data_IF_924403915933
#
_entry.id   IF_924403915933
#
_cell.length_a   1.000
_cell.length_b   1.000
_cell.length_c   1.000
_cell.angle_alpha   90.00
_cell.angle_beta   90.00
_cell.angle_gamma   90.00
#
_symmetry.space_group_name_H-M   'P 1'
#
loop_
_entity.id
_entity.type
_entity.pdbx_description
1 polymer ?
#
# COMPACT_ATOMS: atom_id res chain seq x y z
N UNK A 1 -23.34 51.38 -15.41
CA UNK A 1 -22.63 50.61 -14.61
C UNK A 1 -23.09 49.53 -14.39
N UNK A 2 -22.67 48.29 -15.11
CA UNK A 2 -22.73 46.59 -15.04
C UNK A 2 -22.25 45.92 -14.03
N UNK A 3 -22.85 46.02 -13.05
CA UNK A 3 -22.46 44.20 -11.58
C UNK A 3 -21.41 43.44 -12.34
N UNK A 4 -20.61 43.24 -12.34
CA UNK A 4 -20.01 42.02 -12.81
C UNK A 4 -20.20 41.14 -11.64
N UNK A 5 -21.30 40.19 -11.75
CA UNK A 5 -21.47 39.07 -10.70
C UNK A 5 -19.91 38.40 -10.91
N UNK A 6 -19.48 38.25 -9.26
CA UNK A 6 -18.76 37.35 -8.93
C UNK A 6 -18.82 35.84 -9.04
N UNK A 7 -19.07 34.95 -9.88
CA UNK A 7 -19.44 33.53 -10.26
C UNK A 7 -18.74 33.36 -9.46
N UNK A 8 -19.41 32.96 -7.77
CA UNK A 8 -19.39 32.65 -6.80
C UNK A 8 -19.04 31.09 -7.03
N UNK A 9 -17.52 30.34 -7.18
CA UNK A 9 -17.01 29.38 -7.68
C UNK A 9 -18.31 28.53 -6.45
N UNK A 10 -18.93 26.84 -7.18
CA UNK A 10 -19.61 26.64 -5.73
C UNK A 10 -19.01 25.30 -4.91
N UNK A 11 -18.67 25.79 -4.02
CA UNK A 11 -17.55 25.64 -3.18
C UNK A 11 -18.58 24.09 -2.61
N UNK A 12 -17.39 23.09 -2.52
CA UNK A 12 -18.58 21.49 -2.18
C UNK A 12 -18.76 21.77 -0.80
N UNK A 13 -19.94 20.83 -1.23
CA UNK A 13 -20.96 21.09 0.21
C UNK A 13 -20.18 20.09 1.39
N UNK A 14 -20.79 19.70 2.56
CA UNK A 14 -20.60 19.04 3.54
C UNK A 14 -21.25 17.16 2.85
N UNK A 15 -22.00 17.16 2.04
CA UNK A 15 -21.97 16.09 1.65
C UNK A 15 -20.96 15.53 0.79
N UNK A 16 -20.48 15.85 0.29
CA UNK A 16 -19.57 16.38 -1.57
C UNK A 16 -18.20 15.84 -0.42
N UNK A 17 -18.12 16.36 0.88
CA UNK A 17 -16.84 15.59 1.73
C UNK A 17 -16.97 14.52 2.00
N UNK A 18 -18.16 14.29 2.62
CA UNK A 18 -18.36 12.82 3.07
C UNK A 18 -18.76 11.58 1.91
N UNK A 19 -19.29 11.73 0.52
CA UNK A 19 -19.11 11.25 -0.17
C UNK A 19 -17.45 10.74 -0.77
N UNK A 20 -16.56 12.04 -0.57
CA UNK A 20 -15.51 11.87 -1.15
C UNK A 20 -14.92 10.40 0.38
N UNK A 21 -15.03 10.84 1.15
CA UNK A 21 -14.58 9.93 2.84
C UNK A 21 -14.72 8.53 2.14
N UNK A 22 -16.11 8.22 1.87
CA UNK A 22 -16.58 6.95 1.18
C UNK A 22 -16.00 6.29 0.56
N UNK A 23 -15.87 7.44 -0.62
CA UNK A 23 -15.12 6.85 -2.02
C UNK A 23 -13.61 6.61 -1.40
N UNK A 24 -12.67 7.47 -0.75
CA UNK A 24 -11.34 7.11 -0.57
C UNK A 24 -11.11 5.75 0.42
N UNK A 25 -11.90 5.44 1.36
CA UNK A 25 -12.45 4.63 2.16
C UNK A 25 -12.12 3.36 1.32
N UNK A 26 -13.17 3.29 0.33
CA UNK A 26 -13.22 1.89 -0.59
C UNK A 26 -11.99 1.59 -0.75
N UNK A 27 -11.38 2.45 -1.46
CA UNK A 27 -9.69 2.50 -2.46
C UNK A 27 -8.82 2.15 -1.52
N UNK A 28 -9.01 2.22 -0.07
CA UNK A 28 -8.04 1.56 0.91
C UNK A 28 -8.10 0.56 1.04
N UNK A 29 -9.57 -0.16 0.77
CA UNK A 29 -9.73 -1.71 1.18
C UNK A 29 -9.59 -2.21 -0.33
N UNK A 30 -9.90 -1.62 -1.26
CA UNK A 30 -9.72 -2.37 -2.62
C UNK A 30 -7.95 -2.63 -2.48
N UNK A 31 -6.94 -1.69 -2.17
CA UNK A 31 -5.46 -1.69 -1.89
C UNK A 31 -4.92 -2.95 -1.01
N UNK A 32 -5.96 -3.39 0.41
CA UNK A 32 -5.60 -3.74 1.24
C UNK A 32 -6.01 -5.25 0.90
N UNK A 33 -7.16 -5.82 0.28
CA UNK A 33 -7.42 -7.02 -0.39
C UNK A 33 -6.56 -7.47 -1.88
N UNK A 34 -6.15 -5.95 -2.64
CA UNK A 34 -4.99 -6.51 -3.97
C UNK A 34 -3.41 -7.29 -2.89
N UNK A 35 -3.21 -6.03 -1.84
CA UNK A 35 -1.73 -6.86 -0.67
C UNK A 35 -2.23 -8.23 -0.52
N UNK A 36 -2.84 -8.47 0.25
CA UNK A 36 -3.60 -9.71 0.44
C UNK A 36 -3.10 -10.98 -0.61
N UNK A 37 -3.60 -10.70 -1.79
CA UNK A 37 -3.40 -11.54 -3.16
C UNK A 37 -1.90 -11.55 -3.38
N UNK A 38 -1.35 -10.41 -3.35
CA UNK A 38 0.32 -9.93 -2.98
C UNK A 38 0.75 -11.22 -2.23
N UNK A 39 1.02 -10.81 -1.08
CA UNK A 39 1.28 -11.61 0.08
C UNK A 39 0.98 -12.66 -0.53
N UNK A 40 -0.18 -13.95 -0.47
CA UNK A 40 -0.33 -15.22 -0.83
C UNK A 40 0.87 -15.51 -2.30
N UNK A 41 1.47 -14.82 -2.62
CA UNK A 41 1.95 -14.94 -4.31
C UNK A 41 3.17 -14.96 -3.75
N UNK A 42 3.64 -14.07 -2.91
CA UNK A 42 5.07 -14.21 -2.62
C UNK A 42 5.38 -14.96 -1.01
N UNK A 43 4.04 -15.44 -0.60
CA UNK A 43 4.42 -17.22 0.50
C UNK A 43 4.49 -17.84 -0.43
N UNK A 44 4.04 -18.28 -1.48
CA UNK A 44 3.73 -19.32 -2.74
C UNK A 44 6.25 -19.39 -3.11
N UNK A 45 5.93 -18.39 -3.81
CA UNK A 45 7.67 -17.96 -4.16
C UNK A 45 8.12 -18.24 -3.42
N UNK A 46 8.29 -17.46 -1.84
CA UNK A 46 9.14 -17.90 -0.93
C UNK A 46 9.29 -19.33 -0.71
N UNK A 47 8.55 -19.86 -0.28
CA UNK A 47 8.36 -22.10 -0.38
C UNK A 47 9.24 -22.28 -1.32
N UNK A 48 8.95 -21.81 -2.94
CA UNK A 48 9.34 -22.35 -3.88
C UNK A 48 10.52 -21.84 -3.92
N UNK A 49 12.10 -20.43 -3.45
CA UNK A 49 12.46 -20.20 -3.11
C UNK A 49 13.30 -20.92 -2.69
N UNK A 50 13.12 -21.24 -1.45
CA UNK A 50 13.85 -21.96 -0.42
C UNK A 50 13.81 -23.40 -0.39
N UNK A 51 13.05 -23.81 -1.06
CA UNK A 51 13.04 -25.03 -1.69
C UNK A 51 14.67 -25.33 -3.10
N UNK A 52 14.55 -24.51 -3.65
CA UNK A 52 15.45 -24.17 -4.74
C UNK A 52 16.83 -23.86 -3.90
N UNK A 53 16.88 -23.24 -2.62
CA UNK A 53 18.02 -23.00 -2.26
C UNK A 53 18.44 -23.79 -1.57
N UNK A 54 17.98 -25.06 -0.63
CA UNK A 54 17.90 -26.18 0.04
C UNK A 54 18.64 -27.07 -1.39
N UNK A 55 18.07 -27.52 -2.58
CA UNK A 55 18.74 -27.92 -3.37
C UNK A 55 20.09 -27.95 -4.15
N UNK A 56 20.18 -26.20 -4.21
CA UNK A 56 21.71 -25.61 -4.55
C UNK A 56 22.40 -26.00 -4.08
N UNK A 57 22.20 -25.64 -2.42
CA UNK A 57 23.39 -26.07 -1.33
C UNK A 57 23.51 -27.46 -0.76
N UNK A 58 22.77 -28.36 -1.38
CA UNK A 58 22.99 -29.70 -1.54
C UNK A 58 23.73 -30.17 -2.16
N UNK A 59 23.44 -29.52 -3.75
CA UNK A 59 24.51 -30.04 -4.36
C UNK A 59 25.90 -29.98 -4.42
N UNK A 60 27.09 -30.70 -4.92
CA UNK A 60 28.21 -30.45 -4.92
C UNK A 60 28.55 -29.47 -6.24
N UNK A 61 29.24 -28.11 -6.33
CA UNK A 61 29.21 -27.21 -7.22
C UNK A 61 30.14 -28.12 -7.96
N UNK A 62 29.97 -27.89 -9.48
CA UNK A 62 31.04 -28.21 -10.44
C UNK A 62 32.00 -27.41 -10.49
N UNK A 63 31.55 -26.37 -9.99
CA UNK A 63 32.26 -24.69 -10.25
C UNK A 63 32.10 -23.89 -11.60
N UNK A 64 30.89 -24.64 -12.54
CA UNK A 64 30.82 -24.21 -13.92
C UNK A 64 29.47 -23.25 -14.24
N UNK A 65 29.77 -22.63 -15.14
CA UNK A 65 28.97 -21.58 -15.19
C UNK A 65 27.86 -21.76 -15.10
N UNK A 66 27.21 -23.08 -15.20
CA UNK A 66 25.48 -23.26 -14.63
C UNK A 66 25.38 -23.11 -13.35
N UNK A 67 26.44 -23.48 -12.32
CA UNK A 67 26.27 -23.69 -11.23
C UNK A 67 26.18 -21.85 -10.97
N UNK A 68 27.17 -20.93 -10.88
CA UNK A 68 27.47 -19.45 -11.29
C UNK A 68 26.19 -18.86 -11.38
N UNK A 69 25.58 -19.26 -12.20
CA UNK A 69 24.09 -18.84 -12.95
C UNK A 69 23.35 -19.18 -12.52
N UNK A 70 23.05 -20.41 -11.67
CA UNK A 70 22.19 -20.76 -11.08
C UNK A 70 21.58 -19.83 -9.35
N UNK A 71 23.17 -20.21 -9.05
CA UNK A 71 23.59 -18.97 -7.68
C UNK A 71 22.64 -17.06 -8.08
N UNK A 72 23.18 -16.68 -9.12
CA UNK A 72 23.03 -15.39 -9.36
C UNK A 72 21.17 -15.42 -9.27
N UNK A 73 20.97 -15.93 -10.14
CA UNK A 73 18.86 -15.53 -10.57
C UNK A 73 18.70 -16.29 -9.02
N UNK A 74 19.11 -16.82 -8.61
CA UNK A 74 18.33 -17.50 -7.09
C UNK A 74 18.72 -16.69 -5.90
N UNK A 75 19.90 -15.69 -6.29
CA UNK A 75 20.06 -14.65 -5.36
C UNK A 75 19.08 -12.93 -5.90
N UNK A 76 19.42 -13.05 -7.08
CA UNK A 76 18.36 -12.11 -7.57
C UNK A 76 16.88 -12.33 -7.03
N UNK A 77 16.43 -13.36 -7.34
CA UNK A 77 14.89 -13.79 -6.53
C UNK A 77 14.61 -13.92 -5.46
N UNK A 78 15.52 -14.42 -4.46
CA UNK A 78 15.66 -13.63 -3.22
C UNK A 78 14.94 -12.40 -2.70
N UNK A 79 16.50 -12.07 -3.31
CA UNK A 79 16.27 -10.16 -3.28
C UNK A 79 15.04 -9.34 -3.31
N UNK A 80 14.89 -10.26 -4.94
CA UNK A 80 13.42 -9.20 -5.38
C UNK A 80 12.00 -10.10 -4.31
N UNK A 81 12.07 -11.10 -3.63
CA UNK A 81 10.98 -11.33 -2.77
C UNK A 81 10.87 -10.90 -1.48
N UNK A 82 12.48 -10.57 -1.10
CA UNK A 82 12.60 -9.58 0.25
C UNK A 82 12.11 -8.31 -0.21
N UNK A 83 12.39 -7.56 -1.07
CA UNK A 83 11.74 -6.20 -1.47
C UNK A 83 10.60 -6.32 -1.79
N UNK A 84 9.59 -7.41 -2.84
CA UNK A 84 8.74 -7.91 -2.30
C UNK A 84 7.69 -7.51 -0.81
N UNK A 85 8.06 -8.28 -0.10
CA UNK A 85 7.78 -8.48 1.28
C UNK A 85 7.81 -7.31 2.17
N UNK A 86 9.20 -6.51 2.07
CA UNK A 86 9.27 -5.05 2.39
C UNK A 86 8.05 -3.91 2.08
N UNK A 87 7.73 -4.02 0.45
CA UNK A 87 6.88 -2.96 0.21
C UNK A 87 5.41 -3.69 0.77
N UNK A 88 5.51 -4.69 0.82
CA UNK A 88 3.78 -5.35 1.10
C UNK A 88 3.63 -4.56 2.71
N UNK A 89 5.07 -4.95 3.42
CA UNK A 89 4.70 -4.26 4.74
C UNK A 89 4.19 -3.11 4.58
N UNK A 90 5.40 -2.32 4.13
CA UNK A 90 4.86 -0.66 3.93
C UNK A 90 3.64 -0.18 3.10
N UNK A 91 2.85 -1.12 2.61
CA UNK A 91 1.73 -0.68 2.07
C UNK A 91 0.69 -1.08 3.49
N UNK A 92 1.29 -1.99 3.89
CA UNK A 92 0.08 -2.08 5.21
C UNK A 92 0.23 -1.60 6.45
N UNK A 93 1.58 -1.14 6.10
CA UNK A 93 1.92 -0.24 7.68
C UNK A 93 0.71 0.52 8.02
N UNK A 94 0.09 1.05 9.67
CA UNK A 94 -1.54 1.12 10.33
C UNK A 94 -0.49 3.19 10.03
N UNK A 95 -1.09 4.23 9.00
CA UNK A 95 -1.01 5.01 8.97
C UNK A 95 -2.68 6.28 10.16
N UNK A 96 -1.88 5.78 11.13
CA UNK A 96 -2.63 6.66 12.02
C UNK A 96 -2.74 7.95 12.74
N UNK A 97 -1.40 8.43 12.33
CA UNK A 97 -1.20 9.87 12.66
C UNK A 97 -2.32 10.42 13.14
N UNK A 98 -2.35 11.34 14.25
CA UNK A 98 -3.39 12.34 14.25
C UNK A 98 -3.53 13.46 13.53
N UNK A 99 -4.38 13.86 13.03
CA UNK A 99 -4.34 15.15 12.03
C UNK A 99 -3.98 16.36 13.19
N UNK A 100 -3.43 17.19 12.76
CA UNK A 100 -2.85 18.19 12.97
C UNK A 100 -3.98 19.27 13.73
N UNK A 101 -5.03 18.99 13.38
CA UNK A 101 -6.47 20.02 13.75
C UNK A 101 -7.62 18.90 14.17
N UNK A 102 -8.56 19.04 14.95
CA UNK A 102 -9.46 17.92 15.41
C UNK A 102 -10.70 17.63 14.18
N UNK A 103 -10.42 16.68 13.95
CA UNK A 103 -11.27 16.40 12.65
C UNK A 103 -12.67 15.38 13.10
N UNK A 104 -14.10 15.52 13.10
CA UNK A 104 -15.00 14.53 13.76
C UNK A 104 -14.85 13.55 13.40
N UNK A 105 -14.56 13.18 11.71
CA UNK A 105 -14.64 12.30 10.94
C UNK A 105 -13.67 11.14 10.65
N UNK A 106 -12.50 11.86 11.66
CA UNK A 106 -10.94 11.10 11.73
C UNK A 106 -10.86 10.38 13.08
N UNK A 107 -10.82 8.88 13.51
CA UNK A 107 -11.40 7.94 14.48
C UNK A 107 -10.42 8.37 15.64
N UNK A 108 -8.90 8.53 15.20
CA UNK A 108 -8.22 9.06 16.30
C UNK A 108 -8.30 10.11 17.30
N UNK A 109 -8.86 11.52 16.01
CA UNK A 109 -9.74 12.12 16.90
C UNK A 109 -10.40 12.17 17.95
N UNK A 110 -11.32 11.43 17.40
CA UNK A 110 -12.71 11.19 17.95
C UNK A 110 -11.91 10.39 19.46
N UNK A 111 -11.63 9.02 19.46
CA UNK A 111 -11.26 8.66 19.70
C UNK A 111 -10.26 8.97 21.05
N UNK A 112 -9.94 10.15 21.09
CA UNK A 112 -8.89 10.67 21.74
C UNK A 112 -9.96 12.02 22.98
N UNK A 113 -11.27 11.57 22.61
CA UNK A 113 -11.93 13.06 23.15
C UNK A 113 -12.60 12.19 24.90
N UNK A 114 -12.85 13.12 25.73
CA UNK A 114 -13.71 12.26 26.67
C UNK A 114 -15.24 11.74 26.35
N UNK A 115 -15.71 11.08 27.33
CA UNK A 115 -17.07 10.73 26.87
C UNK A 115 -18.36 11.83 27.31
N UNK A 116 -19.79 11.90 26.56
CA UNK A 116 -20.07 12.77 26.13
C UNK A 116 -19.32 14.47 25.31
N UNK A 117 -18.41 14.49 24.76
CA UNK A 117 -17.87 14.94 24.06
C UNK A 117 -18.87 15.01 22.49
N UNK A 118 -19.59 16.50 22.49
CA UNK A 118 -19.94 16.70 21.73
C UNK A 118 -19.14 17.91 21.03
N UNK A 119 -19.01 17.69 19.50
CA UNK A 119 -17.82 19.59 19.00
C UNK A 119 -19.42 20.21 18.36
N UNK A 120 -18.58 21.32 18.26
CA UNK A 120 -19.55 22.14 17.67
C UNK A 120 -20.70 21.84 16.44
N UNK A 121 -21.54 22.59 16.32
CA UNK A 121 -22.86 22.63 15.02
C UNK A 121 -22.40 23.71 14.09
N UNK A 122 -20.99 23.96 14.02
CA UNK A 122 -20.53 24.88 12.65
C UNK A 122 -20.62 24.25 11.71
N UNK A 123 -21.87 24.50 10.65
CA UNK A 123 -21.49 24.07 9.59
C UNK A 123 -20.26 24.21 8.61
N UNK A 124 -19.37 25.34 8.59
CA UNK A 124 -18.57 25.92 8.10
C UNK A 124 -16.89 24.53 8.48
N UNK A 125 -17.44 24.83 9.77
CA UNK A 125 -16.22 24.02 10.17
C UNK A 125 -16.67 22.54 9.51
N UNK A 126 -17.48 22.02 10.03
CA UNK A 126 -17.94 20.53 9.49
C UNK A 126 -17.68 20.24 7.77
N UNK A 127 -17.64 21.40 7.12
CA UNK A 127 -17.31 21.27 5.80
C UNK A 127 -15.88 20.87 5.68
N UNK A 128 -15.04 22.01 6.20
CA UNK A 128 -13.50 21.96 6.31
C UNK A 128 -12.67 20.72 7.03
N UNK A 129 -13.54 20.02 7.96
CA UNK A 129 -13.13 19.24 8.76
C UNK A 129 -13.27 17.49 7.62
N UNK A 130 -14.39 17.65 7.24
CA UNK A 130 -15.04 16.57 6.12
C UNK A 130 -13.72 16.53 5.16
N UNK A 131 -14.02 17.81 4.54
CA UNK A 131 -12.42 17.82 3.21
C UNK A 131 -10.77 17.78 3.33
N UNK A 132 -10.26 17.85 4.72
CA UNK A 132 -9.45 17.54 5.13
C UNK A 132 -9.09 15.99 5.56
N UNK A 133 -10.22 15.13 5.91
CA UNK A 133 -10.13 13.76 6.47
C UNK A 133 -10.24 13.32 4.68
N UNK A 134 -11.06 13.74 3.81
CA UNK A 134 -10.71 12.84 2.55
C UNK A 134 -9.54 13.32 1.52
N UNK A 135 -9.28 14.28 2.05
CA UNK A 135 -7.87 14.05 1.17
C UNK A 135 -6.75 13.60 2.30
N UNK A 136 -6.76 13.29 3.55
CA UNK A 136 -5.73 12.65 4.36
C UNK A 136 -6.36 11.54 4.03
N UNK A 137 -7.56 10.15 3.53
CA UNK A 137 -7.73 8.87 3.15
C UNK A 137 -6.87 8.84 1.34
N UNK A 138 -7.74 9.65 1.08
CA UNK A 138 -6.78 10.13 -0.58
C UNK A 138 -5.17 10.03 -0.60
N UNK A 139 -4.55 10.50 0.23
CA UNK A 139 -3.12 10.28 0.81
C UNK A 139 -2.75 8.77 0.87
N UNK A 140 -3.36 8.70 2.02
CA UNK A 140 -3.61 6.88 2.46
C UNK A 140 -3.62 6.14 1.38
N UNK A 141 -4.62 5.95 0.94
CA UNK A 141 -4.71 5.42 -0.73
C UNK A 141 -4.02 5.49 -2.06
N UNK A 142 -3.36 7.04 -2.26
CA UNK A 142 -2.11 6.89 -2.80
C UNK A 142 -0.71 6.46 -2.74
N UNK A 143 -0.19 6.45 -1.32
CA UNK A 143 0.72 5.91 -0.91
C UNK A 143 0.27 4.35 -0.76
N UNK A 144 -0.39 3.88 -0.14
CA UNK A 144 -1.06 1.86 -0.41
C UNK A 144 -0.82 1.63 -1.47
N UNK A 145 -1.32 2.24 -2.92
CA UNK A 145 -1.06 1.32 -4.04
C UNK A 145 0.35 1.70 -4.90
N UNK A 146 1.01 2.87 -4.31
CA UNK A 146 2.40 2.95 -4.42
C UNK A 146 3.27 1.80 -3.92
N UNK A 147 3.25 1.53 -2.83
CA UNK A 147 3.86 0.63 -2.30
C UNK A 147 3.45 -0.95 -2.88
N UNK A 148 2.06 -1.06 -2.90
CA UNK A 148 1.58 -1.77 -3.68
C UNK A 148 2.26 -2.33 -5.40
N UNK A 149 2.49 -1.73 -6.17
CA UNK A 149 2.70 -1.60 -7.38
C UNK A 149 4.55 -1.98 -7.04
N UNK A 150 5.24 -1.31 -6.54
CA UNK A 150 6.31 -1.51 -6.06
C UNK A 150 6.65 -2.89 -6.02
N UNK A 151 5.78 -3.42 -4.64
CA UNK A 151 6.18 -5.20 -4.91
C UNK A 151 5.56 -6.06 -5.78
N UNK A 152 4.95 -5.36 -6.64
CA UNK A 152 4.19 -6.31 -7.54
C UNK A 152 5.28 -6.50 -8.23
N UNK A 153 6.39 -5.39 -8.57
CA UNK A 153 7.14 -4.98 -9.95
C UNK A 153 8.06 -6.03 -9.15
N UNK A 154 8.33 -6.35 -7.84
CA UNK A 154 9.18 -6.97 -7.17
C UNK A 154 9.22 -8.63 -7.62
N UNK A 155 7.89 -8.58 -7.56
CA UNK A 155 7.15 -9.58 -7.38
C UNK A 155 7.06 -10.59 -8.97
N UNK A 156 7.17 -9.90 -9.62
CA UNK A 156 7.11 -9.98 -11.18
C UNK A 156 8.05 -10.10 -11.92
N UNK A 157 9.77 -9.63 -11.27
CA UNK A 157 10.84 -9.53 -11.60
C UNK A 157 11.52 -10.83 -10.87
N UNK A 158 11.07 -11.07 -9.54
CA UNK A 158 11.59 -12.73 -8.85
C UNK A 158 11.06 -14.11 -9.41
N UNK A 159 9.88 -14.08 -10.63
CA UNK A 159 9.30 -15.40 -10.50
C UNK A 159 10.16 -15.99 -11.99
N UNK A 160 10.44 -14.62 -12.86
CA UNK A 160 11.44 -15.53 -13.90
C UNK A 160 12.52 -15.68 -13.55
N UNK A 161 13.09 -14.98 -12.57
CA UNK A 161 14.80 -15.69 -12.06
C UNK A 161 14.58 -16.34 -11.29
N UNK A 162 13.33 -17.13 -10.71
CA UNK A 162 13.59 -18.36 -9.77
C UNK A 162 13.08 -19.52 -10.56
N UNK A 163 12.31 -18.67 -11.82
CA UNK A 163 12.16 -20.06 -13.11
C UNK A 163 13.70 -20.45 -13.39
N UNK A 164 14.33 -19.40 -14.06
CA UNK A 164 15.66 -19.89 -14.36
C UNK A 164 16.51 -20.12 -13.28
N UNK A 165 16.61 -20.19 -12.12
CA UNK A 165 17.60 -20.83 -11.48
C UNK A 165 17.18 -22.28 -11.36
N UNK A 166 15.47 -22.49 -10.81
CA UNK A 166 15.13 -24.23 -10.93
C UNK A 166 15.63 -24.74 -12.04
N UNK A 167 15.44 -24.30 -13.20
CA UNK A 167 15.78 -24.89 -14.39
C UNK A 167 17.41 -25.35 -14.28
N UNK A 168 18.35 -24.68 -13.52
CA UNK A 168 19.99 -24.53 -14.05
C UNK A 168 20.17 -25.53 -12.77
N UNK A 169 19.66 -25.48 -11.42
CA UNK A 169 20.30 -26.04 -10.09
C UNK A 169 19.41 -28.09 -11.00
N UNK A 170 18.59 -28.24 -11.63
CA UNK A 170 18.32 -29.81 -12.21
C UNK A 170 19.23 -29.99 -13.34
#
# INVERSE_FOLDING_TARGET
>A
MKFSRMTQTPQPDRADGLSAITFYGSWIVNADTKSGFLSAGLTVLGAAAFAQLSAFLAGTPSAGWRDLFAGVFLAAALVGIGAGAFFLVSALNPRTAPPTTFSRYAFPSLAAQPAGFVPPLDADQQRAEAWTQARSLALIAATKYTFFRRGLYAFFASAPALGVAATLIR
#
